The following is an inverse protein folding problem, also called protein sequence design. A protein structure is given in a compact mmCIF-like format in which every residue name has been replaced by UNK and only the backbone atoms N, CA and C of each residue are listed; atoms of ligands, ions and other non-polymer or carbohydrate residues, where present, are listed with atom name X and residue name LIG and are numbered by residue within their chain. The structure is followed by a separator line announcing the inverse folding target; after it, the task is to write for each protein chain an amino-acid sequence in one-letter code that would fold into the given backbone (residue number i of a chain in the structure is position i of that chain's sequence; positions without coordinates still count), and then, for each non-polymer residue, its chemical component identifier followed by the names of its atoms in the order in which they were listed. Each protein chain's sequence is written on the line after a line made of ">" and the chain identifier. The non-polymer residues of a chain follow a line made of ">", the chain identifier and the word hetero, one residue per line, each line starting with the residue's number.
data_IF_811267056061
#
_entry.id   IF_811267056061
#
_cell.length_a   1.000
_cell.length_b   1.000
_cell.length_c   1.000
_cell.angle_alpha   90.00
_cell.angle_beta   90.00
_cell.angle_gamma   90.00
#
_symmetry.space_group_name_H-M   'P 1'
#
loop_
_entity.id
_entity.type
_entity.pdbx_description
1 polymer ?
#
# COMPACT_ATOMS: atom_id res chain seq x y z
N UNK A 1 11.13 49.29 -38.51
CA UNK A 1 12.79 48.25 -37.85
C UNK A 1 12.74 48.23 -36.17
N UNK A 2 12.42 47.23 -36.19
CA UNK A 2 12.71 46.43 -34.52
C UNK A 2 13.10 45.72 -34.81
N UNK A 3 14.64 46.07 -33.51
CA UNK A 3 16.06 45.43 -33.42
C UNK A 3 15.51 43.92 -33.83
N UNK A 4 15.94 42.77 -34.25
CA UNK A 4 15.80 41.09 -33.75
C UNK A 4 16.92 41.17 -32.18
N UNK A 5 16.17 41.02 -31.33
CA UNK A 5 17.26 40.75 -30.52
C UNK A 5 17.26 38.72 -30.54
N UNK A 6 18.99 39.08 -30.61
CA UNK A 6 19.97 37.75 -30.50
C UNK A 6 19.71 36.92 -29.25
N UNK A 7 18.76 36.52 -28.48
CA UNK A 7 19.66 35.51 -27.74
C UNK A 7 20.46 34.83 -27.68
N UNK A 8 21.66 34.68 -26.93
CA UNK A 8 22.55 33.92 -26.86
C UNK A 8 22.50 32.67 -26.02
N UNK A 9 22.23 31.28 -26.08
CA UNK A 9 21.77 30.57 -25.14
C UNK A 9 23.20 29.55 -24.71
N UNK A 10 23.61 29.22 -23.43
CA UNK A 10 24.48 27.85 -23.75
C UNK A 10 23.84 26.28 -22.87
N UNK A 11 24.20 25.68 -23.99
CA UNK A 11 23.22 24.29 -23.64
C UNK A 11 24.90 23.10 -23.66
N UNK A 12 24.94 22.42 -22.59
CA UNK A 12 25.55 21.22 -22.46
C UNK A 12 24.79 20.01 -23.20
N UNK A 13 25.56 19.59 -24.61
CA UNK A 13 25.23 18.28 -25.65
C UNK A 13 25.56 16.85 -25.84
N UNK A 14 25.14 15.86 -25.07
CA UNK A 14 25.54 14.44 -25.21
C UNK A 14 25.37 14.44 -26.65
N UNK A 15 26.64 14.29 -27.38
CA UNK A 15 26.58 13.23 -28.91
C UNK A 15 26.54 11.47 -28.95
N UNK A 16 26.25 10.93 -30.20
CA UNK A 16 26.11 9.74 -30.19
C UNK A 16 27.82 9.13 -29.87
N UNK A 17 28.16 9.74 -29.84
CA UNK A 17 30.16 9.46 -30.10
C UNK A 17 30.62 9.91 -28.20
N UNK A 18 29.69 9.81 -27.12
CA UNK A 18 29.87 10.49 -25.96
C UNK A 18 30.87 11.71 -25.78
N UNK A 19 30.62 12.30 -26.88
CA UNK A 19 31.61 13.92 -26.40
C UNK A 19 30.52 14.32 -26.06
N UNK A 20 31.21 15.77 -25.33
CA UNK A 20 30.15 17.03 -24.84
C UNK A 20 30.44 18.03 -25.85
N UNK A 21 29.38 18.84 -26.46
CA UNK A 21 29.60 19.89 -26.93
C UNK A 21 29.08 21.39 -26.31
N UNK A 22 29.75 22.36 -26.57
CA UNK A 22 28.36 23.76 -26.62
C UNK A 22 28.29 24.50 -27.78
N UNK A 23 26.22 24.12 -27.59
CA UNK A 23 25.78 24.88 -28.35
C UNK A 23 25.82 26.42 -28.46
N UNK A 24 25.67 27.39 -29.43
CA UNK A 24 25.40 28.93 -29.39
C UNK A 24 24.33 29.10 -29.85
N UNK A 25 23.27 28.23 -29.92
CA UNK A 25 21.79 28.88 -30.76
C UNK A 25 21.09 27.52 -30.97
N UNK A 26 19.82 27.99 -30.96
CA UNK A 26 18.94 26.36 -31.53
C UNK A 26 19.38 25.78 -32.88
N UNK A 27 19.85 26.14 -34.04
CA UNK A 27 20.31 25.77 -35.08
C UNK A 27 21.19 24.45 -34.94
N UNK A 28 22.40 24.60 -33.85
CA UNK A 28 23.22 23.74 -33.62
C UNK A 28 22.53 22.49 -32.72
N UNK A 29 21.43 22.89 -32.06
CA UNK A 29 20.59 21.35 -31.14
C UNK A 29 20.20 20.64 -32.25
N UNK A 30 19.57 20.97 -33.32
CA UNK A 30 18.88 20.58 -34.13
C UNK A 30 19.74 19.48 -35.34
N UNK A 31 20.42 19.95 -35.56
CA UNK A 31 22.05 19.16 -36.67
C UNK A 31 22.74 18.27 -35.36
N UNK A 32 22.54 18.23 -34.57
CA UNK A 32 23.17 17.03 -33.62
C UNK A 32 22.38 15.82 -33.25
N UNK A 33 21.27 15.57 -33.82
CA UNK A 33 20.32 14.74 -33.67
C UNK A 33 20.28 14.11 -32.08
N UNK A 34 20.65 15.32 -30.91
CA UNK A 34 20.34 14.49 -29.71
C UNK A 34 19.52 13.92 -28.97
N UNK A 35 19.57 13.71 -27.98
CA UNK A 35 18.41 13.06 -26.70
C UNK A 35 18.80 13.66 -25.21
N UNK A 36 19.37 14.42 -24.91
CA UNK A 36 19.49 15.09 -23.30
C UNK A 36 19.97 16.75 -23.96
N UNK A 37 19.33 17.30 -23.00
CA UNK A 37 19.48 18.74 -22.59
C UNK A 37 19.46 19.25 -21.45
N UNK A 38 20.68 19.75 -20.94
CA UNK A 38 20.64 20.08 -19.74
C UNK A 38 21.15 21.99 -19.65
N UNK A 39 19.73 22.76 -19.28
CA UNK A 39 20.08 23.98 -19.16
C UNK A 39 20.60 24.02 -17.44
N UNK A 40 21.25 25.66 -17.64
CA UNK A 40 21.77 26.18 -16.74
C UNK A 40 20.99 27.44 -15.86
N UNK A 41 21.28 27.12 -14.20
CA UNK A 41 20.31 28.09 -13.45
C UNK A 41 19.83 29.78 -13.89
N UNK A 42 20.86 30.19 -14.52
CA UNK A 42 21.02 31.46 -15.11
C UNK A 42 19.93 31.71 -15.96
N UNK A 43 19.81 30.75 -16.57
CA UNK A 43 18.42 30.91 -18.00
C UNK A 43 17.11 30.68 -17.36
N UNK A 44 16.83 29.80 -16.04
CA UNK A 44 15.39 29.41 -15.70
C UNK A 44 14.87 30.84 -15.12
N UNK A 45 15.55 31.69 -14.96
CA UNK A 45 14.75 33.00 -14.68
C UNK A 45 14.44 34.07 -15.70
N UNK A 46 14.69 34.09 -16.63
CA UNK A 46 14.13 34.21 -18.01
C UNK A 46 12.77 33.61 -18.75
N UNK A 47 13.00 32.37 -18.25
CA UNK A 47 11.20 31.68 -18.57
C UNK A 47 10.53 31.91 -17.81
N UNK A 48 10.50 32.63 -16.22
CA UNK A 48 9.54 32.67 -15.54
C UNK A 48 9.26 31.69 -14.27
N UNK A 49 9.91 30.81 -14.37
CA UNK A 49 10.49 29.69 -13.43
C UNK A 49 11.21 30.25 -11.72
N UNK A 50 10.74 30.24 -11.42
CA UNK A 50 11.25 30.59 -9.65
C UNK A 50 11.71 29.13 -8.81
N UNK A 51 12.72 29.24 -8.99
CA UNK A 51 13.01 27.64 -8.56
C UNK A 51 13.33 28.39 -6.70
N UNK A 52 12.27 28.47 -5.68
CA UNK A 52 11.95 28.38 -4.32
C UNK A 52 12.90 27.39 -3.60
N UNK A 53 13.01 25.98 -4.08
CA UNK A 53 13.29 24.89 -3.14
C UNK A 53 14.15 23.93 -3.65
N UNK A 54 14.88 24.54 -5.14
CA UNK A 54 16.13 23.68 -5.52
C UNK A 54 17.19 24.05 -4.96
N UNK A 55 17.96 23.26 -4.20
CA UNK A 55 19.39 23.45 -3.63
C UNK A 55 20.03 22.86 -4.98
N UNK A 56 21.61 24.43 -5.01
CA UNK A 56 22.38 24.75 -5.92
C UNK A 56 22.75 23.33 -6.86
N UNK A 57 22.58 22.07 -6.45
CA UNK A 57 22.74 20.86 -7.18
C UNK A 57 21.88 20.01 -7.98
N UNK A 58 20.72 20.58 -8.00
CA UNK A 58 19.89 19.74 -9.28
C UNK A 58 19.37 20.42 -10.11
N UNK A 59 19.75 19.27 -11.22
CA UNK A 59 19.64 19.76 -12.62
C UNK A 59 18.34 18.91 -13.25
N UNK A 60 17.10 20.42 -13.86
CA UNK A 60 16.10 19.81 -14.53
C UNK A 60 16.65 19.16 -16.02
N UNK A 61 16.53 17.66 -16.01
CA UNK A 61 16.26 17.06 -17.57
C UNK A 61 14.94 17.15 -18.34
N UNK A 62 15.23 18.22 -18.95
CA UNK A 62 14.10 18.18 -20.26
C UNK A 62 14.97 17.30 -21.57
N UNK A 63 13.92 16.22 -21.60
CA UNK A 63 13.86 15.55 -22.67
C UNK A 63 12.86 16.17 -23.86
N UNK A 64 13.41 16.84 -24.78
CA UNK A 64 12.69 16.93 -25.73
C UNK A 64 13.15 15.86 -27.35
N UNK A 65 12.15 15.73 -27.46
CA UNK A 65 11.79 14.88 -29.08
C UNK A 65 11.87 15.09 -30.03
N UNK A 66 12.72 15.64 -30.93
CA UNK A 66 12.14 16.26 -32.33
C UNK A 66 11.48 14.95 -33.19
N UNK A 67 10.86 14.22 -33.52
CA UNK A 67 10.96 13.77 -34.63
C UNK A 67 10.70 14.57 -36.08
N UNK A 68 12.01 14.03 -36.82
CA UNK A 68 12.01 15.26 -38.26
C UNK A 68 10.76 13.95 -39.08
N UNK A 69 10.00 15.15 -39.48
CA UNK A 69 9.47 15.07 -40.64
C UNK A 69 10.12 16.39 -41.78
N UNK A 70 10.62 16.11 -42.60
CA UNK A 70 11.76 16.41 -43.45
C UNK A 70 10.50 17.49 -44.76
N UNK A 71 10.13 18.02 -43.80
CA UNK A 71 9.21 19.53 -44.87
C UNK A 71 8.91 20.64 -44.11
N UNK A 72 9.01 21.71 -44.46
CA UNK A 72 8.68 22.77 -44.09
C UNK A 72 8.79 23.75 -42.61
N UNK A 73 10.06 24.39 -42.28
CA UNK A 73 10.39 25.04 -41.45
C UNK A 73 9.36 25.80 -40.59
N UNK A 74 8.95 25.54 -39.33
CA UNK A 74 8.23 26.61 -38.63
C UNK A 74 8.38 26.11 -37.06
N UNK A 75 8.39 27.11 -36.22
CA UNK A 75 9.15 27.21 -34.51
C UNK A 75 7.66 26.56 -33.66
N UNK A 76 8.28 26.21 -32.51
CA UNK A 76 7.40 25.63 -31.75
C UNK A 76 7.50 26.72 -30.41
N UNK A 77 6.35 26.86 -29.86
CA UNK A 77 6.30 27.41 -28.79
C UNK A 77 5.58 26.34 -27.08
N UNK A 78 6.43 26.66 -26.25
CA UNK A 78 6.57 26.10 -24.95
C UNK A 78 5.22 26.44 -23.94
N UNK A 79 4.31 26.34 -23.43
CA UNK A 79 3.54 26.66 -22.68
C UNK A 79 3.73 26.36 -21.41
N UNK A 80 4.28 26.71 -20.63
CA UNK A 80 4.20 26.46 -19.03
C UNK A 80 2.65 26.58 -18.11
N UNK A 81 2.15 25.80 -17.85
CA UNK A 81 0.86 26.26 -16.86
C UNK A 81 0.76 25.39 -15.18
N UNK A 82 1.56 26.20 -14.58
CA UNK A 82 1.33 25.67 -13.53
C UNK A 82 2.32 24.29 -13.29
N UNK A 83 2.85 23.75 -12.00
CA UNK A 83 3.55 22.72 -11.95
C UNK A 83 3.56 21.09 -13.07
N UNK A 84 3.22 21.57 -14.17
CA UNK A 84 2.75 20.35 -14.62
C UNK A 84 3.25 20.71 -16.36
N UNK A 85 4.48 19.40 -16.60
CA UNK A 85 4.51 19.89 -18.09
C UNK A 85 4.34 19.67 -18.62
N UNK A 86 3.42 19.76 -20.09
CA UNK A 86 2.69 19.70 -21.01
C UNK A 86 3.50 19.68 -22.71
N UNK A 87 4.07 18.49 -22.41
CA UNK A 87 4.40 18.18 -24.13
C UNK A 87 3.59 17.91 -24.99
N UNK A 88 3.59 19.24 -26.25
CA UNK A 88 2.25 18.51 -26.82
C UNK A 88 3.16 18.49 -28.28
N UNK A 89 3.39 17.55 -28.78
CA UNK A 89 3.79 16.68 -30.18
C UNK A 89 3.37 17.17 -31.53
N UNK A 90 3.02 18.24 -32.43
CA UNK A 90 1.81 17.73 -33.56
C UNK A 90 2.85 17.11 -34.76
N UNK A 91 2.43 16.06 -35.49
CA UNK A 91 3.01 15.11 -36.49
C UNK A 91 1.57 15.33 -36.90
N UNK A 92 1.42 15.85 -38.33
CA UNK A 92 0.66 15.47 -39.14
C UNK A 92 -0.02 13.80 -39.29
N UNK A 93 -1.33 13.82 -38.61
CA UNK A 93 -2.21 13.23 -38.84
C UNK A 93 -2.30 11.80 -37.91
N UNK A 94 -1.62 12.03 -36.34
CA UNK A 94 -2.49 11.07 -35.39
C UNK A 94 -1.39 11.69 -34.26
N UNK A 95 -1.92 12.81 -33.30
CA UNK A 95 -1.14 13.31 -32.16
C UNK A 95 -1.71 12.38 -31.06
N UNK A 96 0.07 11.61 -30.34
CA UNK A 96 0.00 11.03 -28.88
C UNK A 96 0.41 11.91 -28.08
N UNK A 97 -0.65 12.42 -27.12
CA UNK A 97 -0.44 13.14 -26.24
C UNK A 97 0.33 12.39 -24.97
N UNK A 98 1.14 12.55 -24.65
CA UNK A 98 1.95 12.11 -23.31
C UNK A 98 2.15 13.22 -22.17
N UNK A 99 1.54 13.05 -21.02
CA UNK A 99 1.54 13.61 -19.52
C UNK A 99 2.60 12.81 -18.73
N UNK A 100 3.35 13.36 -18.08
CA UNK A 100 4.35 13.40 -16.93
C UNK A 100 3.99 14.37 -15.97
N UNK A 101 4.26 13.45 -14.88
CA UNK A 101 4.45 14.33 -13.05
C UNK A 101 5.86 14.12 -12.84
N UNK A 102 6.60 15.46 -12.46
CA UNK A 102 7.77 15.31 -12.40
C UNK A 102 7.62 15.27 -10.90
N UNK A 103 8.62 14.27 -10.98
CA UNK A 103 9.21 13.36 -9.71
C UNK A 103 10.90 13.60 -9.73
N UNK A 104 11.40 13.90 -8.41
CA UNK A 104 12.80 13.50 -8.84
C UNK A 104 12.83 12.62 -8.26
N UNK A 105 13.71 11.89 -9.48
CA UNK A 105 13.90 10.48 -8.91
C UNK A 105 15.57 10.38 -8.87
N UNK A 106 15.85 9.81 -7.57
CA UNK A 106 17.43 9.68 -7.39
C UNK A 106 18.04 8.87 -8.06
N UNK A 107 19.15 8.79 -8.42
CA UNK A 107 20.38 7.95 -9.06
C UNK A 107 20.16 6.73 -9.37
N UNK A 108 19.93 6.23 -9.85
CA UNK A 108 19.88 4.75 -10.07
C UNK A 108 18.37 3.97 -10.42
N UNK A 109 17.60 4.28 -10.24
CA UNK A 109 15.97 3.87 -10.42
C UNK A 109 15.87 3.43 -12.07
N UNK A 110 15.15 2.11 -12.53
CA UNK A 110 14.51 1.56 -13.50
C UNK A 110 13.48 2.76 -13.70
N UNK A 111 13.17 2.51 -14.76
CA UNK A 111 11.89 3.08 -15.40
C UNK A 111 10.56 2.91 -15.55
N UNK A 112 9.09 2.77 -15.08
CA UNK A 112 8.10 2.02 -15.60
C UNK A 112 7.74 2.13 -16.52
N UNK A 113 6.77 1.38 -16.75
CA UNK A 113 5.86 1.35 -18.16
C UNK A 113 4.84 2.72 -18.80
N UNK A 114 4.39 2.95 -20.15
CA UNK A 114 4.19 4.43 -20.59
C UNK A 114 2.95 3.55 -20.58
N UNK A 115 1.70 5.21 -20.30
CA UNK A 115 0.49 4.93 -20.45
C UNK A 115 0.11 5.90 -21.42
N UNK A 116 -0.71 4.84 -22.45
CA UNK A 116 -1.21 5.26 -23.51
C UNK A 116 -2.08 6.04 -23.37
N UNK A 117 -2.68 7.38 -23.73
CA UNK A 117 -3.92 8.41 -23.77
C UNK A 117 -4.98 8.12 -24.34
N UNK A 118 -4.89 7.37 -25.25
CA UNK A 118 -5.58 6.94 -26.48
C UNK A 118 -5.59 8.09 -27.91
N UNK A 119 -6.07 8.05 -28.43
CA UNK A 119 -6.62 8.89 -29.97
C UNK A 119 -7.21 9.80 -29.73
N UNK A 120 -6.90 10.85 -28.81
CA UNK A 120 -7.56 12.24 -29.33
C UNK A 120 -7.45 12.80 -30.86
N UNK A 121 -8.47 13.08 -30.87
CA UNK A 121 -8.52 13.74 -32.18
C UNK A 121 -8.15 15.32 -32.12
N UNK A 122 -7.56 16.10 -32.95
CA UNK A 122 -7.27 17.44 -32.71
C UNK A 122 -8.21 18.46 -32.69
N UNK A 123 -9.44 18.18 -33.13
CA UNK A 123 -10.11 19.07 -32.59
C UNK A 123 -11.20 19.15 -31.38
N UNK A 124 -10.96 18.11 -30.36
CA UNK A 124 -11.11 17.87 -28.91
C UNK A 124 -10.41 18.92 -28.43
N UNK A 125 -8.64 18.64 -28.81
CA UNK A 125 -8.07 19.42 -27.90
C UNK A 125 -8.00 20.71 -28.19
N UNK A 126 -8.69 21.45 -29.36
CA UNK A 126 -8.86 22.86 -29.71
C UNK A 126 -9.84 23.57 -29.04
N UNK A 127 -10.92 23.11 -28.29
CA UNK A 127 -12.64 23.32 -28.21
C UNK A 127 -12.38 23.24 -27.22
N UNK A 128 -11.36 22.48 -26.17
CA UNK A 128 -11.86 22.14 -24.85
C UNK A 128 -12.75 21.15 -24.11
N UNK A 129 -12.77 20.54 -25.42
CA UNK A 129 -13.83 18.97 -24.95
C UNK A 129 -13.28 17.93 -24.66
N UNK A 130 -11.93 18.15 -24.03
CA UNK A 130 -12.26 16.74 -22.85
C UNK A 130 -12.50 16.96 -21.65
N UNK A 131 -13.67 16.30 -21.99
CA UNK A 131 -14.26 16.09 -20.78
C UNK A 131 -14.06 14.96 -20.69
N UNK A 132 -14.18 14.78 -19.18
CA UNK A 132 -14.00 13.23 -18.40
C UNK A 132 -14.63 11.88 -19.12
N UNK A 133 -15.71 12.66 -19.84
CA UNK A 133 -16.25 11.63 -20.50
C UNK A 133 -15.65 10.98 -21.61
N UNK A 134 -14.88 11.44 -22.31
CA UNK A 134 -13.84 11.15 -23.02
C UNK A 134 -12.50 10.47 -22.90
N UNK A 135 -12.26 10.78 -21.55
CA UNK A 135 -11.12 9.56 -21.04
C UNK A 135 -11.41 8.35 -21.01
N UNK A 136 -10.36 7.59 -20.95
CA UNK A 136 -10.52 5.79 -20.62
C UNK A 136 -11.15 5.67 -19.37
N UNK A 137 -12.02 5.06 -19.17
CA UNK A 137 -12.48 4.50 -17.50
C UNK A 137 -11.37 4.90 -16.91
N UNK A 138 -10.30 4.19 -17.21
CA UNK A 138 -8.73 3.87 -16.13
C UNK A 138 -8.30 5.42 -16.16
N UNK A 139 -8.00 6.19 -16.86
CA UNK A 139 -7.26 8.01 -16.49
C UNK A 139 -8.53 8.81 -15.77
N UNK A 140 -9.84 8.15 -16.23
CA UNK A 140 -10.55 9.11 -15.33
C UNK A 140 -10.86 8.72 -13.72
N UNK A 141 -10.74 7.79 -13.83
CA UNK A 141 -10.85 7.29 -12.10
C UNK A 141 -9.29 7.42 -12.05
N UNK A 142 -8.68 7.50 -12.35
CA UNK A 142 -7.40 7.51 -11.68
C UNK A 142 -7.18 9.45 -11.18
N UNK A 143 -7.68 10.21 -12.17
CA UNK A 143 -7.95 11.76 -11.97
C UNK A 143 -9.08 12.20 -11.18
N UNK A 144 -9.98 11.50 -11.08
CA UNK A 144 -11.57 11.47 -9.95
C UNK A 144 -11.23 11.22 -8.96
N UNK A 145 -10.35 10.21 -8.12
CA UNK A 145 -10.04 9.52 -7.50
C UNK A 145 -8.37 9.61 -7.38
N UNK A 146 -7.37 10.17 -7.14
CA UNK A 146 -6.51 9.52 -6.49
C UNK A 146 -6.06 9.12 -5.49
N UNK A 147 -6.74 9.21 -4.24
CA UNK A 147 -6.75 8.27 -3.06
C UNK A 147 -6.87 6.36 -3.41
N UNK A 148 -8.31 6.89 -4.10
CA UNK A 148 -8.47 4.78 -4.46
C UNK A 148 -7.11 4.50 -5.15
N UNK A 149 -6.59 4.68 -6.49
CA UNK A 149 -4.98 4.41 -6.74
C UNK A 149 -4.18 4.34 -5.52
N UNK A 150 -3.69 5.07 -4.34
CA UNK A 150 -2.91 4.75 -3.15
C UNK A 150 -3.47 3.75 -2.13
N UNK A 151 -5.15 3.59 -2.36
CA UNK A 151 -5.44 2.52 -1.24
C UNK A 151 -5.40 1.16 -2.15
N UNK A 152 -5.81 0.85 -3.26
CA UNK A 152 -5.26 -0.33 -4.18
C UNK A 152 -4.01 -0.52 -4.41
N UNK A 153 -2.60 0.20 -4.53
CA UNK A 153 -1.80 0.15 -4.10
C UNK A 153 -1.02 -0.52 -2.58
N UNK A 154 -1.67 0.14 -1.63
CA UNK A 154 -2.03 -0.96 -0.04
C UNK A 154 -3.23 -1.95 -0.12
N UNK A 155 -3.16 -2.44 -1.02
CA UNK A 155 -4.10 -4.02 -1.31
C UNK A 155 -5.70 -4.12 -0.75
N UNK A 156 -6.02 -2.45 -1.07
CA UNK A 156 -7.72 -2.64 -1.05
C UNK A 156 -8.21 -2.24 -2.22
N UNK A 157 -9.40 -3.37 -2.37
CA UNK A 157 -10.26 -3.22 -3.47
C UNK A 157 -11.09 -2.75 -3.51
N UNK A 158 -11.61 -2.00 -4.84
CA UNK A 158 -13.20 -0.98 -4.68
C UNK A 158 -13.78 -1.54 -5.84
N UNK A 159 -15.28 -2.02 -5.14
CA UNK A 159 -16.30 -1.92 -5.60
C UNK A 159 -17.04 -0.63 -6.12
N UNK A 160 -16.69 -0.77 -7.61
CA UNK A 160 -18.00 0.27 -8.73
C UNK A 160 -18.80 0.01 -9.02
N UNK A 161 -19.06 -1.33 -9.02
CA UNK A 161 -20.56 -1.86 -9.22
C UNK A 161 -21.13 -2.67 -8.36
N UNK A 162 -22.45 -3.38 -8.59
CA UNK A 162 -22.73 -3.93 -7.77
C UNK A 162 -22.77 -4.98 -6.28
N UNK A 163 -23.47 -5.21 -5.56
CA UNK A 163 -22.67 -5.92 -3.89
C UNK A 163 -22.21 -7.20 -4.81
N UNK A 164 -21.08 -7.56 -4.40
CA UNK A 164 -20.16 -9.17 -4.65
C UNK A 164 -20.08 -9.51 -4.19
N UNK A 165 -20.27 -11.08 -3.76
CA UNK A 165 -19.67 -12.20 -2.68
C UNK A 165 -18.24 -12.83 -2.45
N UNK A 166 -17.84 -12.31 -1.25
CA UNK A 166 -16.57 -12.46 -1.03
C UNK A 166 -16.03 -13.52 -0.04
N UNK A 167 -15.29 -14.42 -0.06
CA UNK A 167 -14.94 -15.53 1.25
C UNK A 167 -14.29 -14.72 1.94
N UNK A 168 -14.27 -14.26 3.50
CA UNK A 168 -13.15 -14.10 4.15
C UNK A 168 -12.16 -15.11 4.72
N UNK A 169 -10.86 -14.35 5.17
CA UNK A 169 -10.05 -15.53 5.59
C UNK A 169 -10.20 -16.35 6.69
N UNK A 170 -11.55 -16.06 7.38
CA UNK A 170 -11.81 -16.98 8.05
C UNK A 170 -12.79 -18.33 7.79
N UNK A 171 -13.38 -17.93 6.95
CA UNK A 171 -13.93 -19.03 5.42
C UNK A 171 -15.68 -18.57 5.19
N UNK A 172 -15.79 -17.44 6.24
CA UNK A 172 -17.14 -16.93 5.60
C UNK A 172 -17.61 -16.08 4.64
N UNK A 173 -18.40 -16.47 4.27
CA UNK A 173 -19.65 -15.29 2.75
C UNK A 173 -19.32 -13.89 3.25
N UNK A 174 -19.20 -12.85 2.99
CA UNK A 174 -19.06 -11.16 3.16
C UNK A 174 -19.82 -10.96 2.16
N UNK A 175 -20.30 -9.33 2.27
CA UNK A 175 -20.85 -8.59 0.80
C UNK A 175 -19.76 -7.77 1.15
N UNK A 176 -18.95 -7.59 -0.45
CA UNK A 176 -18.48 -6.50 -0.71
C UNK A 176 -19.31 -5.74 -1.63
N UNK A 177 -20.06 -4.58 -0.86
CA UNK A 177 -20.88 -3.59 -1.10
C UNK A 177 -20.65 -2.86 -2.30
N UNK A 178 -21.38 -2.26 -3.01
CA UNK A 178 -21.42 -1.42 -3.86
C UNK A 178 -20.77 -0.02 -3.42
N UNK A 179 -19.78 0.70 -3.71
CA UNK A 179 -19.26 2.11 -3.73
C UNK A 179 -18.08 1.76 -2.47
N UNK A 180 -17.94 0.62 -2.04
CA UNK A 180 -16.92 0.42 -0.74
C UNK A 180 -15.43 -0.19 -0.92
N UNK A 181 -14.70 -0.63 -0.35
CA UNK A 181 -13.27 -1.01 -0.40
C UNK A 181 -13.55 -2.65 0.52
N UNK A 182 -12.85 -3.21 0.00
CA UNK A 182 -12.70 -5.04 0.38
C UNK A 182 -11.40 -5.12 1.20
N UNK A 183 -11.23 -4.77 2.65
CA UNK A 183 -9.84 -5.32 2.72
C UNK A 183 -10.00 -5.94 4.11
N UNK A 184 -9.14 -6.88 4.05
CA UNK A 184 -8.61 -8.24 4.85
C UNK A 184 -10.20 -9.16 5.69
N UNK A 185 -11.04 -8.99 4.53
CA UNK A 185 -11.97 -9.81 4.49
C UNK A 185 -13.00 -9.20 5.46
N UNK A 186 -13.02 -7.72 5.18
CA UNK A 186 -14.39 -6.34 5.32
C UNK A 186 -14.84 -5.90 3.85
N UNK A 187 -16.17 -6.15 3.72
CA UNK A 187 -16.19 -5.30 2.57
C UNK A 187 -17.14 -4.10 2.54
N UNK A 188 -17.33 -3.22 3.77
CA UNK A 188 -17.83 -2.20 3.30
C UNK A 188 -17.20 -1.52 4.27
N UNK A 189 -15.80 -1.38 3.69
CA UNK A 189 -15.44 -0.18 4.38
C UNK A 189 -15.84 1.30 3.59
N UNK A 190 -15.93 2.40 4.10
CA UNK A 190 -15.98 3.57 3.16
C UNK A 190 -14.71 4.24 2.97
N UNK A 191 -14.66 5.16 2.65
CA UNK A 191 -13.67 6.06 1.91
C UNK A 191 -13.32 6.73 3.06
N UNK A 192 -13.99 7.45 4.28
CA UNK A 192 -13.34 7.88 5.29
C UNK A 192 -12.68 6.80 5.90
N UNK A 193 -13.31 5.49 6.16
CA UNK A 193 -12.76 4.57 7.06
C UNK A 193 -10.95 4.06 6.63
N UNK A 194 -11.05 3.96 4.81
CA UNK A 194 -9.93 3.64 4.05
C UNK A 194 -9.20 4.51 4.42
N UNK A 195 -9.30 5.97 4.35
CA UNK A 195 -8.66 7.05 4.55
C UNK A 195 -7.63 6.60 6.05
N UNK A 196 -8.73 6.72 7.14
CA UNK A 196 -7.75 6.19 8.94
C UNK A 196 -6.96 5.27 8.57
N UNK A 197 -7.63 4.32 7.93
CA UNK A 197 -6.79 2.58 8.17
C UNK A 197 -5.18 3.30 7.01
N UNK A 198 -5.32 4.04 6.14
CA UNK A 198 -4.21 4.88 4.93
C UNK A 198 -3.19 5.17 6.43
N UNK A 199 -4.15 6.41 6.82
CA UNK A 199 -3.56 7.19 7.67
C UNK A 199 -2.47 6.67 9.29
N UNK A 200 -2.94 5.54 9.43
CA UNK A 200 -2.56 4.47 10.30
C UNK A 200 -1.29 4.14 10.09
N UNK A 201 -1.08 3.60 8.62
CA UNK A 201 0.11 3.19 8.16
C UNK A 201 -0.06 1.98 7.56
N UNK A 202 0.64 1.28 6.92
CA UNK A 202 1.38 -0.02 6.86
C UNK A 202 2.52 -0.68 7.89
N UNK A 203 2.13 -1.97 8.48
CA UNK A 203 2.88 -2.42 8.93
C UNK A 203 4.34 -2.64 8.51
N UNK A 204 4.93 -2.05 9.24
CA UNK A 204 6.61 -2.43 8.88
C UNK A 204 7.55 -3.10 9.57
N UNK A 205 7.98 -3.92 9.19
CA UNK A 205 8.89 -4.74 10.16
C UNK A 205 9.90 -3.90 11.44
N UNK A 206 10.20 -4.53 12.23
CA UNK A 206 10.58 -3.88 13.52
C UNK A 206 10.06 -2.89 13.92
N UNK A 207 8.52 -3.24 14.14
CA UNK A 207 7.53 -1.98 14.78
C UNK A 207 7.96 -2.60 16.57
N UNK A 208 7.89 -1.31 17.36
CA UNK A 208 8.17 -1.50 18.74
C UNK A 208 7.15 -1.17 19.68
N UNK A 209 5.91 -1.60 19.54
CA UNK A 209 4.84 -1.48 20.27
C UNK A 209 3.87 -0.52 19.72
N UNK A 210 2.05 -0.37 19.96
CA UNK A 210 1.83 0.41 20.23
C UNK A 210 1.21 1.11 19.31
N UNK A 211 1.91 0.42 17.94
CA UNK A 211 1.39 0.98 16.10
C UNK A 211 -0.05 1.46 16.15
N UNK A 212 -1.05 1.46 16.61
CA UNK A 212 -2.53 1.56 16.18
C UNK A 212 -3.31 1.77 17.51
N UNK A 213 -2.63 2.42 18.81
CA UNK A 213 -3.09 2.26 19.95
C UNK A 213 -4.09 3.26 19.71
N UNK A 214 -5.10 3.22 20.60
CA UNK A 214 -6.98 3.57 20.44
C UNK A 214 -7.20 4.54 18.99
N UNK A 215 -6.48 3.66 17.72
CA UNK A 215 -6.77 3.85 16.65
C UNK A 215 -8.31 3.43 16.57
N UNK A 216 -9.25 4.02 15.47
CA UNK A 216 -10.83 4.01 15.11
C UNK A 216 -11.06 3.24 13.79
N UNK A 217 -9.48 2.76 12.95
CA UNK A 217 -9.45 1.67 12.43
C UNK A 217 -9.96 0.35 12.34
N UNK A 218 -10.53 -0.10 11.20
CA UNK A 218 -11.01 -1.03 11.04
C UNK A 218 -10.84 -2.23 11.02
N UNK A 219 -9.15 -2.14 10.24
CA UNK A 219 -8.71 -3.21 10.45
C UNK A 219 -7.01 -2.63 10.16
N UNK A 220 -5.90 -3.26 9.72
CA UNK A 220 -4.18 -3.05 9.15
C UNK A 220 -4.25 -2.98 7.58
N UNK A 221 -3.06 -2.17 7.31
CA UNK A 221 -2.91 -2.11 5.92
C UNK A 221 -1.85 -3.59 6.26
N UNK A 222 -1.67 -4.84 5.72
CA UNK A 222 -0.60 -6.00 5.79
C UNK A 222 0.64 -5.28 5.52
N UNK A 223 1.95 -6.17 5.93
CA UNK A 223 3.05 -5.63 5.95
C UNK A 223 3.48 -6.68 4.52
N UNK A 224 4.05 -5.58 3.47
CA UNK A 224 4.64 -5.78 2.53
C UNK A 224 6.31 -6.94 2.74
N UNK A 225 5.78 -7.70 3.42
CA UNK A 225 7.29 -8.48 3.63
C UNK A 225 7.92 -8.70 2.63
N UNK A 226 9.37 -8.17 2.07
CA UNK A 226 10.54 -8.44 0.78
C UNK A 226 11.31 -8.73 1.62
N UNK A 227 11.58 -10.45 0.75
CA UNK A 227 12.53 -11.18 0.81
C UNK A 227 12.52 -12.86 0.60
N UNK A 228 12.79 -13.70 0.22
CA UNK A 228 12.71 -15.10 0.16
C UNK A 228 12.29 -16.15 1.18
N UNK A 229 12.87 -15.49 2.59
CA UNK A 229 12.79 -16.25 3.99
C UNK A 229 12.61 -15.12 5.04
N UNK A 230 12.33 -13.76 4.49
CA UNK A 230 11.96 -12.93 5.71
C UNK A 230 11.09 -13.03 6.94
N UNK A 231 11.63 -13.38 8.09
CA UNK A 231 10.80 -13.41 9.41
C UNK A 231 10.69 -11.89 10.17
N UNK A 232 9.98 -11.34 9.21
CA UNK A 232 9.65 -9.53 9.63
C UNK A 232 9.24 -10.09 11.19
N UNK A 233 9.94 -9.61 12.27
CA UNK A 233 9.57 -9.70 13.90
C UNK A 233 8.49 -8.59 13.77
N UNK A 234 7.38 -9.09 14.91
CA UNK A 234 6.66 -7.58 15.24
C UNK A 234 6.92 -7.90 16.44
N UNK A 235 7.16 -6.89 16.80
CA UNK A 235 6.78 -6.71 18.96
C UNK A 235 5.18 -6.07 18.90
N UNK A 236 4.43 -7.68 19.49
CA UNK A 236 2.95 -7.13 19.77
C UNK A 236 2.52 -6.34 20.73
N UNK A 237 3.12 -6.08 21.74
CA UNK A 237 2.82 -5.15 23.25
C UNK A 237 2.14 -3.95 22.39
N UNK A 238 1.18 -3.89 23.09
CA UNK A 238 -0.07 -2.88 22.80
C UNK A 238 -0.49 -2.29 21.67
N UNK A 239 -0.02 -3.38 20.69
CA UNK A 239 -0.34 -3.19 19.02
C UNK A 239 -0.82 -2.31 18.35
N UNK A 240 -2.73 -2.91 19.25
CA UNK A 240 -3.84 -2.36 18.84
C UNK A 240 -4.50 -2.27 19.62
N UNK A 241 -3.78 -1.78 20.92
CA UNK A 241 -4.55 -1.80 22.37
C UNK A 241 -5.40 -0.78 22.68
N UNK A 242 -6.68 -0.57 23.21
CA UNK A 242 -7.68 0.02 23.13
C UNK A 242 -8.26 0.17 21.56
N UNK A 243 -7.80 -0.03 20.26
CA UNK A 243 -8.49 -0.17 19.20
C UNK A 243 -10.17 -0.67 19.11
N UNK A 244 -10.86 -0.13 19.09
CA UNK A 244 -12.12 -0.55 19.31
C UNK A 244 -13.01 -0.73 18.59
N UNK A 245 -12.68 -0.43 17.30
CA UNK A 245 -13.29 -0.56 15.68
C UNK A 245 -12.58 -1.47 15.38
N UNK A 246 -11.02 -1.91 15.51
CA UNK A 246 -10.71 -3.19 14.71
C UNK A 246 -11.77 -4.22 15.17
N UNK A 247 -11.93 -5.36 13.55
CA UNK A 247 -12.67 -6.24 13.50
C UNK A 247 -11.92 -7.38 12.77
N UNK A 248 -10.92 -7.31 12.00
CA UNK A 248 -9.92 -7.95 11.26
C UNK A 248 -8.34 -7.15 11.32
N UNK A 249 -7.65 -8.64 11.61
CA UNK A 249 -6.32 -8.09 11.70
C UNK A 249 -5.43 -9.36 10.93
N UNK A 250 -5.15 -8.83 10.03
CA UNK A 250 -3.99 -9.50 9.20
C UNK A 250 -2.49 -8.85 9.17
N UNK A 251 -1.71 -9.64 9.12
CA UNK A 251 -0.33 -9.06 10.01
C UNK A 251 0.59 -8.92 8.00
N UNK A 252 0.13 -9.77 7.33
CA UNK A 252 0.55 -9.62 6.10
C UNK A 252 -0.07 -10.41 4.58
N UNK A 253 -0.02 -9.60 3.48
CA UNK A 253 -0.56 -9.99 2.25
C UNK A 253 0.19 -11.44 1.82
N UNK A 254 1.04 -12.01 2.68
CA UNK A 254 1.54 -13.11 2.10
C UNK A 254 0.78 -14.39 2.21
N UNK A 255 -0.51 -14.65 2.01
CA UNK A 255 -1.36 -15.78 2.57
C UNK A 255 -0.64 -17.43 2.58
N UNK A 256 0.46 -18.08 1.55
CA UNK A 256 1.01 -18.94 1.28
C UNK A 256 1.97 -18.98 2.62
N UNK A 257 2.82 -17.65 3.15
CA UNK A 257 3.88 -17.80 4.15
C UNK A 257 3.30 -18.09 5.35
N UNK A 258 1.82 -16.66 5.51
CA UNK A 258 1.23 -16.57 6.88
C UNK A 258 0.46 -18.00 7.10
N UNK A 259 -0.14 -18.86 6.23
CA UNK A 259 -0.61 -20.34 6.57
C UNK A 259 0.42 -20.62 6.80
N UNK A 260 1.50 -20.99 6.20
CA UNK A 260 2.53 -22.43 6.33
C UNK A 260 2.98 -21.90 7.82
N UNK A 261 3.98 -20.54 7.90
CA UNK A 261 4.75 -20.30 9.62
C UNK A 261 3.82 -19.59 10.44
N UNK A 262 2.21 -19.19 10.62
CA UNK A 262 2.52 -17.94 11.03
C UNK A 262 3.35 -16.49 10.55
N UNK A 263 2.46 -15.64 11.61
CA UNK A 263 3.83 -14.24 11.66
C UNK A 263 4.38 -14.53 12.75
N UNK A 264 5.74 -14.35 12.97
CA UNK A 264 6.44 -14.63 13.73
C UNK A 264 6.92 -13.57 14.50
N UNK A 265 5.97 -13.70 15.96
CA UNK A 265 6.49 -12.71 17.61
C UNK A 265 7.89 -12.90 18.00
N UNK A 266 8.46 -11.50 18.30
CA UNK A 266 9.63 -12.13 18.97
C UNK A 266 9.75 -11.82 20.81
N UNK A 267 10.55 -13.02 21.51
CA UNK A 267 10.87 -12.96 22.36
C UNK A 267 10.50 -11.89 23.73
N UNK A 268 9.83 -12.42 24.84
CA UNK A 268 9.77 -12.22 26.20
C UNK A 268 8.36 -11.75 26.24
N UNK A 269 7.89 -10.89 26.76
CA UNK A 269 6.20 -10.70 27.08
C UNK A 269 5.22 -9.51 26.30
N UNK A 270 4.53 -10.13 25.43
CA UNK A 270 3.34 -9.57 24.77
C UNK A 270 2.27 -9.34 25.60
N UNK A 271 2.40 -7.79 25.82
CA UNK A 271 1.26 -7.13 26.83
C UNK A 271 0.49 -6.47 26.15
N UNK A 272 -1.06 -6.64 26.45
CA UNK A 272 -2.41 -5.76 26.11
C UNK A 272 -2.13 -5.65 24.34
N UNK A 273 -1.84 -6.60 23.56
CA UNK A 273 -1.98 -6.50 22.40
C UNK A 273 -3.24 -5.98 21.35
N UNK A 274 -4.08 -6.79 21.95
CA UNK A 274 -5.44 -6.54 21.26
C UNK A 274 -6.56 -6.05 22.82
N UNK A 275 -5.73 -5.90 23.56
CA UNK A 275 -6.58 -5.56 25.28
C UNK A 275 -7.96 -4.59 24.41
N UNK A 276 -8.77 -4.68 24.85
CA UNK A 276 -10.46 -3.59 24.35
C UNK A 276 -10.77 -3.44 22.86
N UNK A 277 -9.94 -4.79 21.95
CA UNK A 277 -10.43 -4.53 20.56
C UNK A 277 -12.12 -5.30 20.92
N UNK A 278 -12.82 -4.68 21.34
CA UNK A 278 -14.79 -5.23 21.16
C UNK A 278 -14.85 -6.06 20.08
N UNK A 279 -14.83 -5.71 19.22
CA UNK A 279 -15.18 -5.60 17.55
C UNK A 279 -14.49 -6.47 16.91
N UNK A 280 -13.15 -7.07 17.44
CA UNK A 280 -12.43 -7.97 17.07
C UNK A 280 -12.76 -9.26 16.28
N UNK A 281 -13.04 -9.97 15.37
CA UNK A 281 -13.65 -10.94 15.08
C UNK A 281 -12.46 -12.34 14.77
N UNK A 282 -11.50 -11.67 13.73
CA UNK A 282 -10.35 -12.54 13.27
C UNK A 282 -9.05 -11.79 13.26
N UNK A 283 -8.27 -12.89 13.84
CA UNK A 283 -6.89 -12.22 13.57
C UNK A 283 -6.11 -13.59 12.88
N UNK A 284 -5.47 -13.25 11.59
CA UNK A 284 -4.51 -14.01 11.17
C UNK A 284 -2.91 -14.72 11.81
N UNK A 285 -3.32 -15.97 11.32
CA UNK A 285 -2.13 -16.91 12.35
C UNK A 285 -0.91 -16.26 12.73
N UNK A 286 -0.76 -16.90 13.56
CA UNK A 286 0.26 -16.46 14.69
C UNK A 286 1.18 -17.30 15.50
N UNK A 287 2.35 -17.29 15.54
CA UNK A 287 3.77 -18.02 16.34
C UNK A 287 4.32 -17.09 16.79
N UNK A 288 4.31 -18.24 17.99
CA UNK A 288 4.54 -17.32 19.22
C UNK A 288 6.03 -18.62 20.07
N UNK A 289 6.65 -18.89 19.53
CA UNK A 289 8.00 -19.44 19.14
C UNK A 289 8.83 -19.03 19.83
N UNK A 290 8.72 -17.43 20.38
CA UNK A 290 9.50 -16.64 21.49
C UNK A 290 8.79 -15.21 22.06
N UNK A 291 7.38 -16.23 22.31
CA UNK A 291 6.94 -15.69 23.13
C UNK A 291 6.69 -16.34 24.63
N UNK A 292 7.02 -15.88 25.67
CA UNK A 292 7.01 -16.57 27.37
C UNK A 292 6.05 -16.19 28.36
N UNK A 293 5.20 -15.06 27.66
CA UNK A 293 4.24 -14.63 28.27
C UNK A 293 2.99 -13.63 27.79
N UNK A 294 2.13 -13.86 28.16
CA UNK A 294 0.50 -13.03 27.50
C UNK A 294 0.12 -12.37 28.30
N UNK A 295 -0.02 -11.05 28.52
CA UNK A 295 -0.55 -10.72 29.94
C UNK A 295 -1.91 -9.64 29.09
N UNK A 296 -2.82 -9.77 29.62
CA UNK A 296 -3.86 -9.39 29.22
C UNK A 296 -4.11 -8.78 27.85
N UNK A 297 -3.52 -10.02 26.47
CA UNK A 297 -3.34 -9.92 25.46
C UNK A 297 -4.71 -9.67 24.29
N UNK A 298 -5.85 -10.51 25.39
CA UNK A 298 -7.14 -10.64 24.31
C UNK A 298 -8.27 -10.09 25.94
N UNK A 299 -8.12 -9.27 26.46
CA UNK A 299 -8.65 -8.48 27.81
C UNK A 299 -9.98 -7.83 27.08
N UNK A 300 -10.88 -7.92 27.29
CA UNK A 300 -11.94 -7.63 26.66
C UNK A 300 -12.57 -7.69 24.80
N UNK A 301 -11.42 -8.42 24.41
CA UNK A 301 -12.14 -8.85 23.05
C UNK A 301 -13.43 -9.63 23.01
N UNK A 302 -14.47 -9.04 23.41
CA UNK A 302 -15.58 -9.87 23.23
C UNK A 302 -16.31 -10.56 22.10
N UNK A 303 -15.51 -9.73 20.95
CA UNK A 303 -16.21 -10.85 19.14
C UNK A 303 -15.34 -11.48 19.01
N UNK A 304 -14.15 -11.90 19.81
CA UNK A 304 -12.77 -12.66 19.02
C UNK A 304 -13.15 -14.62 18.57
N UNK A 305 -14.01 -14.53 17.04
CA UNK A 305 -14.18 -15.99 16.92
C UNK A 305 -12.95 -16.74 16.76
N UNK A 306 -12.26 -16.07 15.52
CA UNK A 306 -11.18 -16.34 14.49
C UNK A 306 -9.75 -16.60 15.14
N UNK A 307 -8.98 -17.30 15.67
CA UNK A 307 -7.19 -17.04 15.86
C UNK A 307 -6.95 -18.61 15.61
N UNK A 308 -5.69 -18.31 15.06
CA UNK A 308 -4.93 -19.56 14.84
C UNK A 308 -3.59 -19.49 15.72
N UNK A 309 -2.84 -20.06 16.51
CA UNK A 309 -1.66 -19.98 17.38
C UNK A 309 -1.25 -21.12 17.13
N UNK A 310 0.67 -21.03 16.86
CA UNK A 310 1.36 -21.88 16.61
C UNK A 310 2.45 -21.30 17.85
N UNK A 311 3.27 -22.82 17.88
CA UNK A 311 4.61 -22.85 19.13
C UNK A 311 4.05 -21.83 20.38
N UNK A 312 2.45 -22.23 20.45
CA UNK A 312 2.67 -21.70 22.54
C UNK A 312 3.58 -22.42 23.11
N UNK A 313 3.80 -21.70 24.23
CA UNK A 313 4.50 -22.36 25.58
C UNK A 313 3.84 -22.17 26.87
N UNK A 314 3.08 -20.91 26.82
CA UNK A 314 2.34 -20.41 27.71
C UNK A 314 1.06 -20.34 28.09
N UNK A 315 0.43 -19.93 29.15
CA UNK A 315 -1.20 -19.67 29.59
C UNK A 315 -1.52 -18.83 28.61
N UNK A 316 -2.73 -18.94 27.90
CA UNK A 316 -3.78 -18.03 27.56
C UNK A 316 -4.99 -17.97 27.66
N UNK A 317 -5.58 -16.84 27.90
CA UNK A 317 -6.32 -16.05 28.32
C UNK A 317 -7.65 -15.72 26.89
N UNK A 318 -8.86 -16.80 27.21
CA UNK A 318 -9.72 -16.09 26.22
C UNK A 318 -11.39 -16.04 26.96
N UNK A 319 -10.97 -15.80 28.19
CA UNK A 319 -12.05 -15.12 29.55
C UNK A 319 -13.27 -14.58 28.83
N UNK A 320 -13.18 -13.42 27.96
CA UNK A 320 -13.66 -12.36 27.63
C UNK A 320 -14.44 -12.80 26.17
N UNK A 321 -13.98 -14.23 25.44
CA UNK A 321 -14.56 -14.44 23.96
C UNK A 321 -15.11 -15.32 24.58
N UNK A 322 -17.16 -15.37 24.65
CA UNK A 322 -17.59 -16.29 24.46
C UNK A 322 -18.05 -17.34 23.10
N UNK A 323 -17.43 -16.54 22.24
CA UNK A 323 -18.08 -16.92 20.95
C UNK A 323 -16.86 -17.88 20.26
N UNK A 324 -15.60 -17.56 21.21
CA UNK A 324 -13.89 -18.05 20.17
C UNK A 324 -14.58 -19.88 19.70
N UNK A 325 -14.48 -20.08 18.40
CA UNK A 325 -14.68 -20.95 17.76
C UNK A 325 -13.83 -22.09 17.74
N UNK A 326 -14.59 -23.24 17.96
CA UNK A 326 -13.92 -24.90 18.14
C UNK A 326 -12.58 -25.33 17.57
N UNK A 327 -12.47 -24.84 16.14
CA UNK A 327 -11.40 -24.94 15.35
C UNK A 327 -10.22 -23.90 16.01
N UNK A 328 -10.69 -23.07 16.41
CA UNK A 328 -9.46 -22.23 17.25
C UNK A 328 -9.00 -22.85 18.41
N UNK A 329 -9.81 -23.49 19.22
CA UNK A 329 -9.58 -24.26 20.30
C UNK A 329 -8.72 -24.80 19.76
N UNK A 330 -8.92 -26.21 18.86
CA UNK A 330 -8.34 -27.57 18.45
C UNK A 330 -6.55 -27.08 18.17
N UNK A 331 -7.15 -26.43 17.30
CA UNK A 331 -5.77 -25.63 16.46
C UNK A 331 -4.42 -25.36 17.61
N UNK A 332 -4.80 -24.40 18.27
CA UNK A 332 -4.00 -23.81 19.10
C UNK A 332 -3.72 -25.21 19.95
N UNK A 333 -4.35 -26.16 20.46
CA UNK A 333 -3.97 -27.40 21.18
C UNK A 333 -3.09 -28.32 20.50
N UNK A 334 -3.38 -28.27 19.50
CA UNK A 334 -2.49 -29.39 18.63
C UNK A 334 -1.13 -28.75 17.97
N UNK A 335 -1.01 -27.16 18.06
CA UNK A 335 0.02 -27.04 17.95
C UNK A 335 0.69 -25.88 18.56
N UNK A 336 0.67 -26.36 19.86
CA UNK A 336 0.67 -25.41 20.97
C UNK A 336 2.34 -26.45 20.75
N UNK A 337 3.60 -26.15 21.93
CA UNK A 337 4.70 -26.25 22.54
C UNK A 337 4.97 -26.63 24.06
N UNK A 338 4.13 -26.42 24.50
CA UNK A 338 4.55 -26.41 26.04
C UNK A 338 5.91 -27.44 26.50
N UNK A 339 6.21 -26.71 27.79
CA UNK A 339 7.16 -27.46 27.99
C UNK A 339 7.01 -27.83 29.79
N UNK A 340 6.18 -27.23 30.36
CA UNK A 340 5.23 -27.21 31.72
C UNK A 340 3.93 -27.63 31.11
N UNK A 341 3.21 -27.78 32.35
CA UNK A 341 1.50 -27.50 32.51
C UNK A 341 0.87 -26.19 31.73
N UNK A 342 0.36 -25.85 30.84
CA UNK A 342 -0.33 -24.67 30.32
C UNK A 342 -1.99 -24.51 30.63
N UNK A 343 -2.29 -23.72 30.78
CA UNK A 343 -3.94 -23.61 30.99
C UNK A 343 -4.19 -22.49 29.85
N UNK A 344 -5.39 -22.72 29.39
CA UNK A 344 -5.95 -22.41 28.05
C UNK A 344 -7.21 -22.12 28.91
N UNK A 345 -7.72 -20.51 29.64
CA UNK A 345 -9.03 -20.04 29.68
C UNK A 345 -10.03 -19.98 29.21
N UNK A 346 -11.10 -20.03 29.40
CA UNK A 346 -12.32 -19.49 28.32
C UNK A 346 -12.88 -18.97 29.02
N UNK A 347 -13.80 -18.13 28.54
CA UNK A 347 -15.35 -17.81 29.11
C UNK A 347 -16.20 -18.79 29.43
N UNK A 348 -17.09 -18.42 30.81
CA UNK A 348 -18.12 -19.70 30.89
C UNK A 348 -18.67 -20.69 29.67
N UNK A 349 -19.38 -19.80 29.24
CA UNK A 349 -20.59 -19.77 27.96
C UNK A 349 -19.66 -20.65 26.64
N UNK A 350 -18.30 -20.67 26.47
CA UNK A 350 -17.58 -21.13 25.58
C UNK A 350 -17.10 -22.34 26.56
N UNK A 351 -16.45 -22.74 27.34
CA UNK A 351 -15.87 -24.06 28.14
C UNK A 351 -17.08 -24.54 28.37
N UNK A 352 -18.42 -24.29 28.48
CA UNK A 352 -19.79 -25.17 28.44
C UNK A 352 -20.04 -26.16 27.63
N UNK A 353 -19.62 -25.19 25.98
CA UNK A 353 -19.60 -25.62 24.94
C UNK A 353 -18.59 -26.66 24.40
N UNK A 354 -18.03 -26.83 24.85
CA UNK A 354 -16.25 -26.85 24.23
C UNK A 354 -15.78 -27.65 25.43
N UNK A 355 -16.03 -28.00 26.28
CA UNK A 355 -14.91 -29.00 27.08
C UNK A 355 -14.85 -30.40 27.07
N UNK A 356 -16.20 -30.56 26.71
CA UNK A 356 -17.05 -32.21 26.26
C UNK A 356 -17.55 -32.62 24.92
N UNK A 357 -16.37 -31.26 24.00
CA UNK A 357 -16.44 -31.95 22.36
C UNK A 357 -15.50 -33.33 22.22
N UNK A 358 -15.84 -33.56 21.43
CA UNK A 358 -14.91 -35.08 21.28
C UNK A 358 -13.82 -34.58 20.43
N UNK A 359 -13.82 -33.68 19.75
CA UNK A 359 -12.85 -33.67 18.78
C UNK A 359 -11.75 -32.56 19.77
N UNK A 360 -12.48 -31.57 20.46
CA UNK A 360 -11.83 -30.67 21.55
C UNK A 360 -10.49 -31.75 22.34
N UNK A 361 -11.49 -32.76 23.02
CA UNK A 361 -10.95 -34.24 24.28
C UNK A 361 -10.25 -35.09 23.46
N UNK A 362 -10.07 -34.98 22.03
CA UNK A 362 -9.08 -35.70 21.56
C UNK A 362 -8.11 -35.26 20.93
N UNK A 363 -8.09 -33.69 21.04
CA UNK A 363 -6.84 -33.08 21.00
C UNK A 363 -6.13 -32.45 22.28
N UNK A 364 -6.86 -32.59 22.98
CA UNK A 364 -6.34 -32.53 24.93
C UNK A 364 -5.47 -33.87 25.14
N UNK A 365 -6.14 -34.92 24.27
CA UNK A 365 -5.70 -36.18 25.03
C UNK A 365 -4.29 -36.61 24.10
N UNK A 366 -3.96 -35.64 23.28
CA UNK A 366 -2.66 -35.78 22.30
C UNK A 366 -1.81 -34.61 22.95
N UNK A 367 -2.43 -33.62 23.78
CA UNK A 367 -1.41 -32.57 23.91
C UNK A 367 -1.63 -32.60 25.58
N UNK A 368 -0.89 -33.50 26.10
CA UNK A 368 -1.41 -33.96 28.01
C UNK A 368 -1.17 -32.30 28.92
N UNK A 369 -0.09 -31.66 28.37
CA UNK A 369 0.52 -30.45 29.02
C UNK A 369 -0.70 -29.47 28.87
N UNK A 370 -1.43 -29.58 28.05
CA UNK A 370 -2.30 -28.47 27.79
C UNK A 370 -4.02 -28.63 28.66
N UNK A 371 -4.47 -27.92 29.67
CA UNK A 371 -5.33 -27.96 30.19
C UNK A 371 -6.79 -26.64 29.62
N UNK A 372 -7.77 -26.86 29.80
CA UNK A 372 -9.31 -25.90 29.53
C UNK A 372 -9.80 -25.91 30.78
N UNK A 373 -9.91 -24.63 31.49
CA UNK A 373 -10.60 -24.36 32.58
C UNK A 373 -11.45 -23.08 32.18
N UNK A 374 -12.67 -22.75 32.64
CA UNK A 374 -13.56 -22.01 32.87
C UNK A 374 -12.97 -20.47 33.95
N UNK A 375 -13.25 -19.32 33.12
CA UNK A 375 -12.93 -17.99 33.90
C UNK A 375 -13.71 -17.65 35.15
#
# INVERSE_FOLDING_TARGET
>A
MLEENKFSYRALLHGKDAEWYFARGLDDIAAAGCYEVRLFHDDMESLGITTADCDKEHYVVAHLFVSESAATGRQQALRVVGQTLLLTICATNAVKAFTRTCEVVPKGASWGSWVDLGAASTTDIQDGSITAQKLSSDIRTSIENPLRTLFIAAGAEYNAGVDKTRIAPWGESVTHKAGHYYLNGLGDITEEQMMDIYNAGELKNNIVGFYAYNSKIRTLIPAKISGQEGYGTISLSGILSGATMVESVVFTARENLAERLGVLFTSGTAYSSFNGCSNLVYIQKMNFSGITSLTSFFDKCYSLVYVKIINLKCNLDWSYSKVISKESVIYTIQNSIPTSAMIVTLHPDAYARLADDADVVAALESQPLVSLVSA
#
